data_IF_849951740547
#
_entry.id   IF_849951740547
#
_cell.length_a   1.000
_cell.length_b   1.000
_cell.length_c   1.000
_cell.angle_alpha   90.00
_cell.angle_beta   90.00
_cell.angle_gamma   90.00
#
_symmetry.space_group_name_H-M   'P 1'
#
loop_
_entity.id
_entity.type
_entity.pdbx_description
1 polymer ?
#
# COMPACT_ATOMS: atom_id res chain seq x y z
N UNK A 1 11.77 5.94 -10.59
CA UNK A 1 13.21 4.68 -10.80
C UNK A 1 12.76 4.12 -11.88
N UNK A 2 13.80 3.35 -12.28
CA UNK A 2 14.06 3.14 -13.94
C UNK A 2 13.73 1.81 -13.70
N UNK A 3 13.50 1.23 -12.89
CA UNK A 3 12.49 -0.40 -12.94
C UNK A 3 11.41 -0.74 -11.80
N UNK A 4 10.25 -1.02 -12.33
CA UNK A 4 9.15 -1.20 -11.28
C UNK A 4 9.85 -2.21 -10.28
N UNK A 5 9.12 -2.88 -8.92
CA UNK A 5 9.25 -3.46 -8.11
C UNK A 5 9.28 -4.46 -8.60
N UNK A 6 8.10 -5.14 -9.72
CA UNK A 6 8.27 -6.60 -10.40
C UNK A 6 9.08 -6.80 -11.22
N UNK A 7 9.90 -5.86 -11.87
CA UNK A 7 11.08 -5.95 -12.59
C UNK A 7 12.10 -6.48 -11.98
N UNK A 8 11.96 -5.78 -10.35
CA UNK A 8 13.43 -6.18 -9.42
C UNK A 8 13.47 -7.41 -8.76
N UNK A 9 11.81 -8.00 -8.90
CA UNK A 9 11.42 -9.30 -7.92
C UNK A 9 11.92 -10.30 -9.04
N UNK A 10 11.73 -10.19 -10.66
CA UNK A 10 11.29 -10.72 -11.40
C UNK A 10 10.63 -11.72 -12.01
N UNK A 11 9.21 -10.71 -11.49
CA UNK A 11 8.16 -10.99 -11.43
C UNK A 11 6.84 -10.64 -12.37
N UNK A 12 7.38 -10.46 -13.48
CA UNK A 12 6.61 -9.46 -14.70
C UNK A 12 5.66 -10.26 -15.30
N UNK A 13 5.77 -11.45 -15.62
CA UNK A 13 4.84 -12.30 -16.54
C UNK A 13 3.80 -12.15 -15.68
N UNK A 14 2.74 -11.99 -16.90
CA UNK A 14 0.96 -11.54 -16.18
C UNK A 14 0.48 -13.01 -16.61
N UNK A 15 1.13 -14.41 -17.30
CA UNK A 15 0.70 -15.38 -17.41
C UNK A 15 0.11 -15.94 -15.97
N UNK A 16 1.54 -15.60 -14.71
CA UNK A 16 1.03 -16.71 -13.08
C UNK A 16 0.53 -15.32 -12.53
N UNK A 17 0.01 -15.71 -10.99
CA UNK A 17 0.13 -15.54 -10.44
C UNK A 17 0.92 -15.29 -9.20
N UNK A 18 1.68 -14.57 -8.98
CA UNK A 18 3.06 -14.60 -8.05
C UNK A 18 2.59 -15.01 -6.34
N UNK A 19 3.29 -15.75 -5.81
CA UNK A 19 3.17 -16.25 -4.79
C UNK A 19 4.34 -16.06 -3.81
N UNK A 20 4.41 -15.24 -3.44
CA UNK A 20 6.15 -14.72 -2.72
C UNK A 20 5.88 -15.39 -1.22
N UNK A 21 7.20 -16.21 -0.76
CA UNK A 21 6.87 -16.59 1.00
C UNK A 21 8.35 -16.87 0.95
N UNK A 22 8.62 -16.93 2.27
CA UNK A 22 9.64 -17.43 2.73
C UNK A 22 10.07 -19.42 2.60
N UNK A 23 10.15 -19.56 2.11
CA UNK A 23 10.18 -21.37 2.18
C UNK A 23 10.67 -21.96 3.50
N UNK A 24 11.81 -21.71 3.83
CA UNK A 24 12.25 -21.69 5.59
C UNK A 24 11.30 -21.46 6.95
N UNK A 25 10.20 -20.49 7.04
CA UNK A 25 9.55 -19.92 7.65
C UNK A 25 8.00 -20.17 7.61
N UNK A 26 7.79 -20.24 6.23
CA UNK A 26 6.36 -20.59 6.05
C UNK A 26 6.03 -21.74 5.42
N UNK A 27 4.81 -22.32 6.52
CA UNK A 27 4.38 -23.62 5.97
C UNK A 27 2.67 -23.48 5.31
N UNK A 28 2.25 -24.42 5.09
CA UNK A 28 1.03 -24.52 4.14
C UNK A 28 0.10 -24.13 4.77
N UNK A 29 0.01 -23.88 6.18
CA UNK A 29 -0.95 -22.92 7.20
C UNK A 29 -0.89 -21.69 7.58
N UNK A 30 0.56 -21.56 7.06
CA UNK A 30 0.88 -19.87 7.49
C UNK A 30 0.12 -18.87 6.52
N UNK A 31 -0.64 -17.85 7.14
CA UNK A 31 -1.63 -16.88 6.52
C UNK A 31 -1.19 -16.39 5.18
N UNK A 32 -2.30 -16.39 4.37
CA UNK A 32 -2.12 -16.01 3.00
C UNK A 32 -2.37 -14.56 3.23
N UNK A 33 -1.48 -13.90 2.56
CA UNK A 33 -2.94 -11.87 2.53
C UNK A 33 -2.55 -12.08 0.94
N UNK A 34 -3.39 -10.87 0.47
CA UNK A 34 -3.54 -10.23 -1.02
C UNK A 34 -2.45 -9.39 -0.85
N UNK A 35 -1.56 -9.03 -1.40
CA UNK A 35 -1.07 -7.91 -1.42
C UNK A 35 -1.18 -6.97 -2.31
N UNK A 36 -1.73 -5.82 -3.01
CA UNK A 36 -2.46 -4.76 -3.99
C UNK A 36 -1.57 -3.44 -3.85
N UNK A 37 0.12 -3.46 -4.50
CA UNK A 37 0.45 -2.79 -4.85
C UNK A 37 -0.06 -0.81 -5.30
N UNK A 38 -0.78 -1.12 -5.79
CA UNK A 38 -1.22 0.00 -6.94
C UNK A 38 -0.26 0.54 -7.50
N UNK A 39 -0.36 1.57 -8.75
CA UNK A 39 0.52 2.21 -9.26
C UNK A 39 1.75 3.11 -8.91
N UNK A 40 1.56 3.75 -7.55
CA UNK A 40 2.61 4.26 -6.70
C UNK A 40 3.79 3.01 -5.87
N UNK A 41 3.00 2.55 -5.39
CA UNK A 41 4.33 1.51 -4.63
C UNK A 41 4.90 0.45 -6.08
N UNK A 42 4.44 0.45 -7.20
CA UNK A 42 4.67 -0.30 -8.36
C UNK A 42 5.90 0.23 -8.85
N UNK A 43 5.04 1.48 -9.88
CA UNK A 43 6.23 2.21 -10.48
C UNK A 43 6.71 3.49 -10.57
N UNK A 44 6.12 4.41 -9.70
CA UNK A 44 6.38 5.71 -9.14
C UNK A 44 7.42 5.64 -7.94
N UNK A 45 7.25 4.64 -7.11
CA UNK A 45 8.34 4.23 -5.96
C UNK A 45 8.03 3.14 -5.67
N UNK A 46 9.06 2.13 -6.64
CA UNK A 46 9.18 0.62 -6.83
C UNK A 46 9.58 0.40 -5.10
N UNK A 47 10.60 1.26 -4.27
CA UNK A 47 10.96 1.17 -3.40
C UNK A 47 9.83 0.73 -2.43
N UNK A 48 8.87 2.09 -1.96
CA UNK A 48 7.97 1.12 -1.44
C UNK A 48 7.27 -0.30 -1.14
N UNK A 49 6.77 -0.71 -2.49
CA UNK A 49 6.53 -1.76 -2.94
C UNK A 49 7.13 -3.03 -2.52
N UNK A 50 8.80 -2.80 -2.44
CA UNK A 50 9.91 -3.35 -2.57
C UNK A 50 10.08 -3.74 -1.14
N UNK A 51 9.79 -2.41 0.13
CA UNK A 51 10.12 -2.67 1.41
C UNK A 51 8.85 -3.41 2.12
N UNK A 52 7.39 -3.15 1.37
CA UNK A 52 6.15 -3.90 1.45
C UNK A 52 6.49 -5.47 1.94
N UNK A 53 7.20 -5.59 0.62
CA UNK A 53 7.47 -7.41 0.51
C UNK A 53 8.37 -7.65 1.63
N UNK A 54 9.20 -7.17 1.16
CA UNK A 54 10.17 -7.46 2.18
C UNK A 54 9.58 -7.62 3.93
N UNK A 55 8.69 -6.96 4.26
CA UNK A 55 8.02 -6.74 5.75
C UNK A 55 7.03 -7.91 5.94
N UNK A 56 6.64 -7.71 4.36
CA UNK A 56 5.78 -9.29 4.85
C UNK A 56 6.13 -10.28 4.44
N UNK A 57 7.49 -11.04 3.30
CA UNK A 57 8.82 -11.99 4.07
C UNK A 57 8.55 -12.10 5.47
N UNK A 58 8.97 -10.72 5.94
CA UNK A 58 9.58 -10.87 7.65
C UNK A 58 8.39 -11.64 8.26
N UNK A 59 7.05 -11.10 8.47
CA UNK A 59 5.88 -11.33 9.14
C UNK A 59 5.65 -13.17 8.56
N UNK A 60 6.34 -13.96 8.07
CA UNK A 60 6.21 -15.25 7.22
C UNK A 60 4.97 -15.47 6.60
N UNK A 61 4.31 -14.67 6.38
CA UNK A 61 3.01 -14.89 5.33
C UNK A 61 3.06 -15.24 3.72
N UNK A 62 2.04 -15.76 3.64
CA UNK A 62 2.24 -15.79 2.03
C UNK A 62 1.48 -14.82 1.08
N UNK A 63 2.55 -13.87 0.52
CA UNK A 63 2.03 -12.80 -0.55
C UNK A 63 1.79 -13.03 -1.24
N UNK A 64 0.68 -13.24 -2.14
CA UNK A 64 -0.35 -13.18 -2.92
C UNK A 64 -0.31 -11.66 -3.70
N UNK A 65 0.28 -12.02 -5.23
CA UNK A 65 0.32 -10.65 -5.89
C UNK A 65 -0.85 -10.69 -7.18
N UNK A 66 -1.61 -9.67 -7.88
CA UNK A 66 -2.49 -9.33 -8.79
C UNK A 66 -1.28 -9.61 -9.69
N UNK A 67 -1.72 -10.74 -11.22
CA UNK A 67 -0.90 -10.91 -12.00
C UNK A 67 -0.99 -9.55 -12.71
N UNK A 68 0.70 -9.21 -12.76
CA UNK A 68 1.26 -7.72 -13.67
C UNK A 68 0.32 -6.51 -13.46
N UNK A 69 0.67 -5.51 -13.54
CA UNK A 69 0.68 -4.26 -13.05
C UNK A 69 -0.68 -3.82 -13.35
N UNK A 70 -0.99 -3.45 -11.72
CA UNK A 70 -2.77 -2.82 -12.03
C UNK A 70 -2.59 -1.14 -11.47
N UNK A 71 -3.97 -1.00 -11.72
CA UNK A 71 -4.00 0.36 -11.02
C UNK A 71 -5.36 0.44 -10.35
N UNK A 72 -5.43 1.14 -9.17
CA UNK A 72 -7.11 0.86 -8.26
C UNK A 72 -8.18 1.83 -9.20
N UNK A 73 -7.96 2.45 -10.21
CA UNK A 73 -8.63 3.31 -10.70
C UNK A 73 -8.88 4.61 -10.51
N UNK A 74 -8.81 5.22 -9.53
CA UNK A 74 -8.19 6.41 -8.47
C UNK A 74 -8.16 7.50 -9.47
N UNK A 75 -6.94 7.35 -10.00
CA UNK A 75 -6.56 8.62 -11.15
C UNK A 75 -7.41 8.61 -12.43
N UNK A 76 -8.01 7.67 -12.89
CA UNK A 76 -9.12 8.21 -14.13
C UNK A 76 -9.83 8.62 -13.23
N UNK A 77 -10.80 8.15 -12.25
CA UNK A 77 -12.07 9.22 -11.52
C UNK A 77 -11.50 10.38 -11.04
N UNK A 78 -10.75 10.60 -10.39
CA UNK A 78 -9.77 11.92 -9.71
C UNK A 78 -9.81 12.71 -11.29
N UNK A 79 -9.30 12.44 -12.02
CA UNK A 79 -9.07 13.23 -13.62
C UNK A 79 -11.14 13.33 -14.75
N UNK A 80 -11.49 12.74 -14.10
CA UNK A 80 -13.16 13.18 -14.61
C UNK A 80 -13.28 11.84 -15.74
N UNK A 81 -12.57 11.01 -15.61
CA UNK A 81 -12.54 9.93 -16.50
C UNK A 81 -13.85 8.92 -16.50
N UNK A 82 -14.98 9.00 -16.00
CA UNK A 82 -15.08 7.74 -14.81
C UNK A 82 -15.53 6.50 -16.13
N UNK A 83 -15.99 6.33 -16.84
CA UNK A 83 -16.35 5.26 -17.60
C UNK A 83 -14.98 4.52 -17.55
N UNK A 84 -13.46 5.25 -17.65
CA UNK A 84 -12.30 4.68 -18.10
C UNK A 84 -12.12 4.05 -16.75
N UNK A 85 -12.57 4.96 -14.88
CA UNK A 85 -12.44 4.02 -13.91
C UNK A 85 -12.89 2.48 -13.39
N UNK A 86 -14.20 2.79 -13.95
CA UNK A 86 -15.45 1.98 -14.28
C UNK A 86 -15.40 0.63 -14.56
N UNK A 87 -14.77 0.87 -15.92
CA UNK A 87 -13.81 -0.57 -16.68
C UNK A 87 -12.87 -0.95 -15.95
N UNK A 88 -11.81 -0.24 -15.34
CA UNK A 88 -11.16 -0.63 -14.55
C UNK A 88 -10.95 -1.24 -13.32
N UNK A 89 -12.36 -0.85 -12.74
CA UNK A 89 -12.60 -1.27 -11.46
C UNK A 89 -13.28 -2.85 -11.73
N UNK A 90 -14.13 -2.72 -12.63
CA UNK A 90 -14.83 -4.25 -13.34
C UNK A 90 -13.51 -4.93 -13.57
N UNK A 91 -12.18 -4.82 -14.55
CA UNK A 91 -11.33 -5.59 -15.01
C UNK A 91 -10.75 -6.20 -14.13
N UNK A 92 -10.31 -5.44 -13.18
CA UNK A 92 -9.64 -5.95 -11.64
C UNK A 92 -10.61 -7.02 -10.63
N UNK A 93 -11.70 -6.17 -10.63
CA UNK A 93 -12.90 -7.26 -9.97
C UNK A 93 -12.47 -9.16 -10.45
N UNK A 94 -13.00 -9.10 -11.66
CA UNK A 94 -12.61 -10.05 -12.67
C UNK A 94 -11.28 -11.09 -12.46
N UNK A 95 -10.97 -10.17 -12.78
CA UNK A 95 -9.04 -10.80 -12.20
C UNK A 95 -9.21 -11.50 -11.33
N UNK A 96 -9.50 -10.67 -9.67
CA UNK A 96 -9.14 -10.92 -8.25
C UNK A 96 -10.26 -12.33 -8.54
N UNK A 97 -11.46 -12.34 -8.73
CA UNK A 97 -12.07 -13.55 -8.54
C UNK A 97 -11.49 -14.76 -9.55
N UNK A 98 -10.75 -14.86 -10.46
CA UNK A 98 -9.95 -15.85 -11.06
C UNK A 98 -8.90 -16.25 -10.19
N UNK A 99 -8.48 -14.87 -9.58
CA UNK A 99 -6.64 -14.96 -8.31
C UNK A 99 -7.53 -16.36 -6.99
N UNK A 100 -9.15 -15.85 -6.48
CA UNK A 100 -9.30 -16.15 -5.36
C UNK A 100 -9.72 -17.97 -5.85
N UNK A 101 -10.43 -17.92 -6.97
CA UNK A 101 -11.07 -19.15 -7.67
C UNK A 101 -9.80 -19.92 -7.80
N UNK A 102 -8.50 -19.61 -8.22
CA UNK A 102 -7.10 -20.48 -8.76
C UNK A 102 -6.08 -20.67 -7.26
N UNK A 103 -6.51 -19.99 -6.40
CA UNK A 103 -5.73 -20.16 -5.58
C UNK A 103 -6.81 -20.45 -4.14
N UNK A 104 -7.93 -21.04 -4.20
CA UNK A 104 -8.95 -21.28 -3.47
C UNK A 104 -8.41 -22.05 -1.93
N UNK A 105 -7.23 -22.49 -2.18
CA UNK A 105 -6.58 -23.70 -0.97
C UNK A 105 -5.66 -22.68 -0.26
N UNK A 106 -4.97 -20.98 -0.40
CA UNK A 106 -5.07 -20.51 0.19
C UNK A 106 -5.70 -19.38 1.83
N UNK A 107 -7.06 -20.12 1.42
CA UNK A 107 -7.91 -19.02 2.07
C UNK A 107 -7.79 -17.71 2.42
N UNK A 108 -7.67 -16.80 1.49
CA UNK A 108 -6.97 -15.44 2.10
C UNK A 108 -8.38 -15.02 2.84
N UNK A 109 -8.13 -14.12 3.63
CA UNK A 109 -9.02 -13.37 4.41
C UNK A 109 -8.14 -11.86 4.66
N UNK A 110 -7.22 -11.49 4.51
CA UNK A 110 -6.54 -10.07 4.73
C UNK A 110 -6.06 -9.83 2.98
N UNK A 111 -6.81 -8.28 3.05
CA UNK A 111 -5.84 -7.67 1.96
C UNK A 111 -5.46 -6.86 2.13
N UNK A 112 -4.19 -6.65 1.95
CA UNK A 112 -3.17 -5.47 2.70
C UNK A 112 -2.80 -4.61 1.31
N UNK A 113 -2.83 -3.25 1.69
CA UNK A 113 -2.55 -1.90 1.30
C UNK A 113 -1.47 -1.22 1.66
N UNK A 114 -0.39 -0.42 0.52
CA UNK A 114 0.66 0.18 1.02
C UNK A 114 0.19 2.20 0.53
N UNK A 115 -0.66 2.21 0.08
CA UNK A 115 -1.22 3.37 -0.43
C UNK A 115 -2.89 3.93 0.34
N UNK A 116 -2.82 5.03 0.78
CA UNK A 116 -4.16 5.37 1.41
C UNK A 116 -5.56 5.69 0.08
N UNK A 117 -4.63 5.99 -0.69
CA UNK A 117 -5.69 6.35 -2.14
C UNK A 117 -6.45 4.79 -2.66
N UNK A 118 -5.37 3.86 -2.73
CA UNK A 118 -6.23 2.83 -3.31
C UNK A 118 -6.36 1.91 -2.16
N UNK A 119 -6.34 2.25 -0.72
CA UNK A 119 -7.26 1.81 0.38
C UNK A 119 -9.09 2.11 0.35
N UNK A 120 -8.79 3.37 -0.07
CA UNK A 120 -10.41 3.93 -0.29
C UNK A 120 -11.19 3.70 -1.44
N UNK A 121 -9.77 3.74 -2.69
CA UNK A 121 -11.12 2.92 -4.21
C UNK A 121 -11.31 1.28 -3.95
N UNK A 122 -10.57 0.88 -3.51
CA UNK A 122 -10.43 -0.73 -3.01
C UNK A 122 -11.76 -1.06 -2.18
N UNK A 123 -12.24 -0.11 -0.97
CA UNK A 123 -12.84 -0.61 -0.34
C UNK A 123 -14.55 -0.70 -0.88
N UNK A 124 -14.64 0.09 -2.11
CA UNK A 124 -15.48 -0.22 -3.38
C UNK A 124 -15.55 -1.45 -4.01
N UNK A 125 -14.58 -2.30 -3.90
CA UNK A 125 -14.39 -3.38 -4.62
C UNK A 125 -14.86 -4.81 -4.40
N UNK A 126 -15.95 -4.68 -3.09
CA UNK A 126 -16.73 -5.71 -2.82
C UNK A 126 -15.85 -7.20 -2.28
N UNK A 127 -14.67 -6.93 -1.61
CA UNK A 127 -13.67 -7.90 -1.45
C UNK A 127 -14.75 -9.50 -0.86
N UNK A 128 -15.47 -8.87 -0.02
CA UNK A 128 -16.12 -10.59 0.72
C UNK A 128 -17.08 -11.03 -0.32
N UNK A 129 -16.88 -10.19 -1.46
CA UNK A 129 -17.99 -11.50 -2.85
C UNK A 129 -16.43 -12.27 -3.45
N UNK A 130 -15.16 -11.45 -3.31
CA UNK A 130 -13.71 -11.84 -4.18
C UNK A 130 -13.00 -13.33 -3.73
N UNK A 131 -12.95 -12.50 -2.21
CA UNK A 131 -12.39 -13.30 -1.22
C UNK A 131 -13.12 -13.59 -0.03
N UNK A 132 -13.65 -14.50 0.48
CA UNK A 132 -14.99 -14.62 1.17
C UNK A 132 -14.36 -14.40 3.00
N UNK A 133 -15.06 -13.46 4.03
CA UNK A 133 -14.83 -13.25 4.92
C UNK A 133 -13.42 -12.05 5.10
N UNK A 134 -12.98 -11.51 3.86
CA UNK A 134 -12.02 -10.82 4.11
C UNK A 134 -12.12 -9.23 4.43
N UNK A 135 -11.03 -8.90 4.69
CA UNK A 135 -11.14 -7.66 5.50
C UNK A 135 -9.84 -6.80 4.49
N UNK A 136 -9.73 -5.45 4.21
CA UNK A 136 -8.87 -4.31 3.47
C UNK A 136 -7.90 -3.79 4.76
N UNK A 137 -6.74 -4.04 5.12
CA UNK A 137 -6.27 -3.49 5.78
C UNK A 137 -4.88 -2.75 5.24
N UNK A 138 -4.18 -1.28 6.01
CA UNK A 138 -3.14 -1.04 5.70
C UNK A 138 -1.59 -2.02 5.82
N UNK A 139 -0.93 -1.91 5.48
CA UNK A 139 0.70 -2.68 5.94
C UNK A 139 0.78 -2.22 7.60
N UNK A 140 0.73 -0.76 7.59
CA UNK A 140 1.19 -0.62 8.82
C UNK A 140 0.60 -1.12 9.98
N UNK A 141 -0.69 -1.32 9.99
CA UNK A 141 -1.57 -1.76 10.81
C UNK A 141 -1.83 -3.31 10.83
N UNK A 142 -1.29 -4.67 9.89
CA UNK A 142 -0.77 -5.16 9.68
C UNK A 142 0.12 -5.79 10.30
N UNK A 143 1.24 -5.07 9.92
CA UNK A 143 2.46 -5.01 11.37
C UNK A 143 2.41 -5.33 12.44
N UNK A 144 1.63 -4.14 12.69
CA UNK A 144 1.34 -4.23 14.40
C UNK A 144 0.54 -5.75 15.02
N UNK A 145 -0.35 -5.90 13.88
CA UNK A 145 -1.16 -7.20 14.66
C UNK A 145 0.19 -8.17 14.30
N UNK A 146 0.64 -8.54 13.48
CA UNK A 146 1.40 -9.29 13.43
C UNK A 146 2.87 -9.14 14.37
N UNK A 147 2.74 -8.01 15.64
CA UNK A 147 3.64 -8.12 16.53
C UNK A 147 5.15 -7.52 16.05
N UNK A 148 4.94 -7.27 14.70
CA UNK A 148 6.73 -6.59 14.04
C UNK A 148 6.65 -4.79 14.65
N UNK A 149 7.62 -4.59 15.21
CA UNK A 149 8.08 -2.89 15.44
C UNK A 149 9.38 -2.84 15.22
N UNK A 150 9.27 -1.50 14.76
CA UNK A 150 11.40 -1.22 15.06
C UNK A 150 11.59 -1.28 15.76
N UNK A 151 13.37 -2.53 16.32
CA UNK A 151 13.85 -2.72 17.26
C UNK A 151 14.37 -1.28 18.32
N UNK A 152 14.36 -1.42 19.59
CA UNK A 152 14.50 -0.01 20.02
C UNK A 152 16.00 0.79 20.06
N UNK A 153 17.54 -0.40 19.55
CA UNK A 153 18.24 0.63 19.36
C UNK A 153 18.42 1.40 17.86
N UNK A 154 17.18 0.91 16.98
CA UNK A 154 17.65 1.77 15.66
C UNK A 154 15.84 2.72 15.31
N UNK A 155 15.70 3.05 16.73
CA UNK A 155 14.31 3.84 16.82
C UNK A 155 15.40 5.29 16.72
N UNK A 156 14.68 5.87 15.94
CA UNK A 156 15.02 7.74 15.67
C UNK A 156 13.88 8.84 15.49
N UNK A 157 14.46 9.85 15.18
CA UNK A 157 13.31 10.69 15.55
C UNK A 157 12.60 10.59 13.90
N UNK A 158 11.25 10.85 13.81
CA UNK A 158 10.34 10.68 12.62
C UNK A 158 9.25 11.86 12.56
N UNK A 159 9.34 12.59 11.67
CA UNK A 159 8.31 13.58 10.97
C UNK A 159 7.17 12.98 10.46
N UNK A 160 5.89 12.18 11.04
CA UNK A 160 5.16 11.64 10.35
C UNK A 160 4.35 12.61 9.34
N UNK A 161 3.77 12.35 8.21
CA UNK A 161 3.08 12.97 7.58
C UNK A 161 1.58 12.34 6.93
N UNK A 162 0.29 12.76 7.87
CA UNK A 162 -1.00 12.24 7.64
C UNK A 162 -1.22 12.31 6.63
N UNK A 163 -1.50 11.43 5.55
CA UNK A 163 -2.42 11.40 4.48
C UNK A 163 -2.96 11.89 4.31
N UNK A 164 -3.99 12.76 3.35
CA UNK A 164 -5.68 13.26 2.85
C UNK A 164 -6.37 11.78 2.67
N UNK A 165 -5.74 10.56 2.04
CA UNK A 165 -6.59 9.58 2.28
C UNK A 165 -5.65 8.86 3.00
N UNK A 166 -6.07 8.67 4.41
CA UNK A 166 -5.27 7.94 5.27
C UNK A 166 -5.40 6.77 5.35
N UNK A 167 -4.98 5.79 5.31
CA UNK A 167 -5.62 4.13 4.85
C UNK A 167 -5.65 3.07 6.45
N UNK A 168 -4.78 3.41 7.16
CA UNK A 168 -4.87 3.31 8.92
C UNK A 168 -6.21 3.85 9.37
N UNK A 169 -6.90 2.86 9.20
CA UNK A 169 -8.66 2.92 9.63
C UNK A 169 -8.90 2.14 10.89
N UNK A 170 -8.04 1.64 11.27
CA UNK A 170 -8.57 0.67 13.28
C UNK A 170 -8.49 1.63 13.81
N UNK A 171 -7.41 2.75 13.76
CA UNK A 171 -7.18 3.74 15.09
C UNK A 171 -6.99 5.14 15.18
N UNK A 172 -6.12 5.37 15.88
CA UNK A 172 -5.64 6.63 15.11
C UNK A 172 -3.99 6.38 14.77
N UNK A 173 -3.65 7.11 13.69
CA UNK A 173 -2.17 6.65 12.76
C UNK A 173 -1.57 7.19 13.31
N UNK A 174 -1.48 8.34 14.07
CA UNK A 174 -0.07 8.73 14.73
C UNK A 174 0.04 7.54 15.95
N UNK A 175 -0.30 7.30 16.82
CA UNK A 175 -0.39 5.85 17.53
C UNK A 175 0.12 4.83 17.05
N UNK A 176 -0.78 4.69 15.83
CA UNK A 176 0.29 3.59 15.10
C UNK A 176 1.28 3.55 14.22
N UNK A 177 1.71 4.87 13.94
CA UNK A 177 3.41 4.78 13.90
C UNK A 177 4.11 5.09 15.29
N UNK A 178 3.64 5.40 16.08
CA UNK A 178 4.51 5.64 17.26
C UNK A 178 4.51 4.03 17.83
N UNK A 179 3.59 3.10 17.85
CA UNK A 179 3.93 1.86 18.26
C UNK A 179 4.74 1.05 17.67
N UNK A 180 5.10 1.38 16.11
CA UNK A 180 5.82 0.66 15.41
C UNK A 180 7.57 1.76 15.15
N UNK A 181 7.34 2.25 15.50
CA UNK A 181 8.79 3.26 15.57
C UNK A 181 9.13 3.99 16.41
N UNK A 182 8.60 4.10 17.86
CA UNK A 182 8.67 4.52 19.15
C UNK A 182 8.45 6.19 19.36
N UNK A 183 8.14 6.18 20.40
CA UNK A 183 7.65 8.02 20.42
C UNK A 183 7.78 9.30 20.05
N UNK A 184 8.98 8.97 19.73
CA UNK A 184 9.65 10.12 18.95
C UNK A 184 9.65 10.11 17.53
N UNK A 185 8.05 10.59 17.79
CA UNK A 185 7.23 10.93 16.49
C UNK A 185 6.69 12.25 16.22
N UNK A 186 6.82 13.01 15.79
CA UNK A 186 5.92 14.17 15.60
C UNK A 186 4.97 13.96 14.38
N UNK A 187 4.05 14.39 14.65
CA UNK A 187 2.96 14.69 13.55
C UNK A 187 3.36 16.05 12.76
N UNK A 188 3.38 16.15 11.33
CA UNK A 188 3.11 17.19 10.70
C UNK A 188 1.75 18.25 10.44
N UNK A 189 1.91 19.41 10.80
CA UNK A 189 1.14 20.12 10.37
C UNK A 189 0.55 20.63 9.02
N UNK A 190 1.97 20.87 8.02
CA UNK A 190 1.45 21.03 6.65
C UNK A 190 1.20 20.08 5.45
N UNK A 191 0.50 20.61 4.68
CA UNK A 191 0.21 20.32 3.39
C UNK A 191 1.48 19.54 2.61
N UNK A 192 1.40 18.31 2.17
CA UNK A 192 2.42 18.41 0.88
C UNK A 192 2.24 18.95 -0.80
N UNK A 193 0.83 19.52 -0.52
CA UNK A 193 0.53 19.95 -2.22
C UNK A 193 0.53 19.40 -3.48
N UNK A 194 0.42 17.78 -3.02
CA UNK A 194 0.71 16.79 -4.27
C UNK A 194 -1.10 16.56 -4.48
N UNK A 195 -2.04 16.37 -3.35
CA UNK A 195 -3.07 16.07 -4.03
C UNK A 195 -3.57 15.00 -4.90
N UNK A 196 -2.63 13.97 -4.75
CA UNK A 196 -3.03 13.36 -5.86
C UNK A 196 -2.45 13.43 -7.22
N UNK A 197 -2.57 14.39 -7.97
CA UNK A 197 -1.70 14.55 -9.32
C UNK A 197 -1.18 16.42 -9.22
N UNK A 198 -1.75 17.10 -8.13
CA UNK A 198 -1.70 18.53 -8.40
C UNK A 198 -0.20 19.23 -8.95
N UNK A 199 0.66 18.28 -8.12
CA UNK A 199 2.06 18.35 -9.01
C UNK A 199 2.38 18.22 -10.22
N UNK A 200 1.45 17.56 -11.45
CA UNK A 200 1.37 17.45 -12.19
C UNK A 200 0.44 18.63 -13.30
N UNK A 201 -0.58 18.56 -12.88
CA UNK A 201 -1.91 19.51 -13.01
C UNK A 201 -1.59 20.73 -13.04
N UNK A 202 -1.39 21.62 -11.79
CA UNK A 202 -0.99 23.00 -11.53
C UNK A 202 0.50 22.85 -10.45
N UNK A 203 1.66 22.28 -10.92
CA UNK A 203 3.05 22.86 -10.81
C UNK A 203 3.14 24.18 -9.86
N UNK A 204 2.31 24.98 -10.54
CA UNK A 204 2.46 26.83 -10.09
C UNK A 204 1.71 26.42 -8.41
N UNK A 205 0.78 26.05 -8.14
CA UNK A 205 -0.32 25.78 -6.67
C UNK A 205 0.58 24.89 -5.97
N UNK A 206 1.20 23.43 -6.39
CA UNK A 206 1.68 22.58 -6.17
C UNK A 206 3.20 23.23 -5.27
N UNK A 207 3.76 23.42 -5.96
CA UNK A 207 5.25 23.91 -5.50
C UNK A 207 4.87 25.42 -4.02
N UNK A 208 3.68 26.05 -4.29
CA UNK A 208 3.60 26.87 -2.97
C UNK A 208 3.50 26.77 -1.82
N UNK A 209 2.26 25.52 -1.98
CA UNK A 209 1.96 24.57 -1.13
C UNK A 209 3.29 24.04 -0.44
N UNK A 210 3.73 23.21 -1.63
CA UNK A 210 5.01 22.52 -1.13
C UNK A 210 5.94 22.84 -0.13
N UNK A 211 6.10 24.54 -0.79
CA UNK A 211 7.29 25.35 0.17
C UNK A 211 7.20 25.58 1.36
N UNK A 212 5.80 25.34 2.24
CA UNK A 212 6.09 25.40 3.77
C UNK A 212 6.17 24.02 4.18
N UNK A 213 5.57 22.89 3.60
CA UNK A 213 6.25 21.58 3.83
C UNK A 213 7.80 21.62 4.01
N UNK A 214 8.40 21.84 2.92
CA UNK A 214 9.94 22.01 3.41
C UNK A 214 10.38 22.82 4.10
N UNK A 215 9.88 24.02 4.11
CA UNK A 215 10.04 24.52 5.54
C UNK A 215 10.43 24.14 7.19
N UNK A 216 8.87 23.44 7.13
CA UNK A 216 8.52 22.63 8.34
C UNK A 216 9.64 21.56 8.36
N UNK A 217 10.16 20.62 7.34
CA UNK A 217 11.10 19.79 7.09
C UNK A 217 12.41 20.27 7.93
N UNK A 218 12.75 21.54 7.30
CA UNK A 218 13.99 21.66 7.51
C UNK A 218 14.52 22.20 8.66
N UNK A 219 13.10 23.11 9.53
CA UNK A 219 13.16 23.20 10.37
C UNK A 219 12.87 21.87 12.04
N UNK A 220 12.64 20.98 11.49
CA UNK A 220 11.90 20.00 12.28
C UNK A 220 13.56 19.54 12.50
N UNK A 221 14.09 19.37 13.71
CA UNK A 221 14.80 18.69 14.52
C UNK A 221 14.34 17.30 14.69
N UNK A 222 14.32 17.12 13.47
CA UNK A 222 13.73 15.26 13.62
C UNK A 222 15.38 14.62 12.65
#
# INVERSE_FOLDING_TARGET
>A
PKKTARALLDIEDRAYVPVIRDPQATTVNSEAVFYFPGCGSERLFSQVGLATQAMLWHAGVQTVLPPGYLCCGYPQRGSGQVDKADKMITDNRVLFHRVSTTLNYLDIKTVVVSCGTCYDQLAGYDFDQIFPGSRIIDIHEFLLEEGITLPEAERGAYLYHEPCHNPMKLGDSTQTVKALLGDNVLQSERCCGESGTLGVTRPDVATQVRFRKEEEIKKGEA
#
